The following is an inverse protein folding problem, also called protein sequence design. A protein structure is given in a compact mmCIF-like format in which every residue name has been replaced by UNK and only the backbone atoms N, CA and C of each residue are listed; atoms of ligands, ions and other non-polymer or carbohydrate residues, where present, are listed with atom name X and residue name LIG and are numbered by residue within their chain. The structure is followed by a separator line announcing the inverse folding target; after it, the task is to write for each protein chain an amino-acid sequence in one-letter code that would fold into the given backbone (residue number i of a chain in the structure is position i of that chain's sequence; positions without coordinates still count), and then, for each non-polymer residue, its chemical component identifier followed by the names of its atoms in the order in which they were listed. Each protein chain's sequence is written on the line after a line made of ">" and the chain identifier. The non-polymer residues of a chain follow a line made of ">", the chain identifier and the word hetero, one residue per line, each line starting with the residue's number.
data_IF_294706383826
#
_entry.id   IF_294706383826
#
_cell.length_a   1.000
_cell.length_b   1.000
_cell.length_c   1.000
_cell.angle_alpha   90.00
_cell.angle_beta   90.00
_cell.angle_gamma   90.00
#
_symmetry.space_group_name_H-M   'P 1'
#
loop_
_entity.id
_entity.type
_entity.pdbx_description
1 polymer ?
#
# COMPACT_ATOMS: atom_id res chain seq x y z
N UNK A 1 -9.28 4.34 11.07
CA UNK A 1 -8.55 5.25 11.48
C UNK A 1 -7.04 4.76 10.90
N UNK A 2 -5.97 5.56 11.06
CA UNK A 2 -4.40 5.21 11.18
C UNK A 2 -3.89 4.00 11.72
N UNK A 3 -4.26 4.57 13.30
CA UNK A 3 -3.72 3.39 13.97
C UNK A 3 -3.85 2.17 13.77
N UNK A 4 -5.60 1.90 13.42
CA UNK A 4 -5.89 0.65 13.06
C UNK A 4 -5.44 -0.49 12.11
N UNK A 5 -5.26 0.23 10.78
CA UNK A 5 -4.74 -0.01 9.37
C UNK A 5 -3.35 -0.06 9.77
N UNK A 6 -2.57 0.47 10.36
CA UNK A 6 -1.03 0.66 11.10
C UNK A 6 -0.86 -0.57 11.65
N UNK A 7 -1.69 -1.16 12.57
CA UNK A 7 -1.44 -2.09 13.19
C UNK A 7 -1.70 -3.58 12.13
N UNK A 8 -2.54 -3.46 11.60
CA UNK A 8 -2.84 -4.34 11.14
C UNK A 8 -1.86 -4.60 10.29
N UNK A 9 -1.30 -3.66 9.28
CA UNK A 9 0.22 -3.88 8.19
C UNK A 9 1.71 -4.75 9.51
N UNK A 10 1.65 -4.35 10.38
CA UNK A 10 2.81 -4.80 11.40
C UNK A 10 2.39 -6.11 11.59
N UNK A 11 1.40 -6.33 12.13
CA UNK A 11 0.75 -7.65 12.22
C UNK A 11 0.96 -8.75 10.93
N UNK A 12 0.12 -8.68 10.11
CA UNK A 12 0.14 -9.31 9.21
C UNK A 12 1.92 -8.85 7.91
N UNK A 13 2.51 -8.09 8.57
CA UNK A 13 3.95 -7.78 7.60
C UNK A 13 3.69 -7.90 6.33
N UNK A 14 2.56 -7.20 5.68
CA UNK A 14 2.10 -7.16 4.65
C UNK A 14 2.58 -5.04 4.03
N UNK A 15 2.88 -4.98 3.04
CA UNK A 15 3.42 -3.48 2.63
C UNK A 15 1.92 -2.33 2.45
N UNK A 16 1.16 -2.82 2.08
CA UNK A 16 -0.18 -2.53 1.27
C UNK A 16 -1.16 -2.99 1.41
N UNK A 17 -2.24 -2.10 2.30
CA UNK A 17 -3.78 -2.85 1.86
C UNK A 17 -4.69 -2.23 0.91
N UNK A 18 -5.30 -2.75 0.38
CA UNK A 18 -6.27 -1.79 -0.67
C UNK A 18 -7.56 -1.48 0.54
N UNK A 19 -7.95 -0.31 0.16
CA UNK A 19 -9.35 0.34 0.85
C UNK A 19 -10.46 0.34 0.59
N UNK A 20 -11.33 0.03 0.81
CA UNK A 20 -12.66 -0.16 0.49
C UNK A 20 -13.86 1.32 1.52
N UNK A 21 -14.76 1.31 0.60
CA UNK A 21 -15.67 2.56 1.06
C UNK A 21 -16.76 1.14 2.17
N UNK A 22 -17.96 2.02 2.08
CA UNK A 22 -19.08 1.32 2.81
C UNK A 22 -19.93 0.62 2.01
N UNK A 23 -19.91 0.68 0.48
CA UNK A 23 -20.33 -0.25 -0.47
C UNK A 23 -19.31 -1.01 -1.08
N UNK A 24 -17.98 -1.05 -0.65
CA UNK A 24 -17.11 -2.35 -0.66
C UNK A 24 -16.38 -2.17 -1.88
N UNK A 25 -16.40 -0.50 -2.42
CA UNK A 25 -15.95 -0.27 -3.49
C UNK A 25 -14.39 0.39 -3.18
N UNK A 26 -13.67 -0.27 -4.41
CA UNK A 26 -12.27 0.14 -3.78
C UNK A 26 -12.04 1.52 -4.04
N UNK A 27 -10.89 2.40 -2.96
CA UNK A 27 -11.07 3.74 -3.42
C UNK A 27 -9.37 3.93 -3.17
N UNK A 28 -8.94 3.16 -2.80
CA UNK A 28 -7.38 3.46 -3.11
C UNK A 28 -6.11 2.30 -2.45
N UNK A 29 -5.00 2.42 -1.72
CA UNK A 29 -4.23 2.02 -1.13
C UNK A 29 -3.19 2.67 -0.03
N UNK A 30 -3.88 1.92 1.38
CA UNK A 30 -2.86 2.17 2.66
C UNK A 30 -1.85 1.86 2.42
N UNK A 31 -0.28 2.22 2.33
CA UNK A 31 0.64 1.18 2.88
C UNK A 31 1.82 2.10 3.88
N UNK A 32 2.92 1.02 3.70
CA UNK A 32 3.50 1.96 5.03
C UNK A 32 4.41 3.04 4.63
N UNK A 33 4.59 3.49 3.17
CA UNK A 33 4.92 4.63 2.47
C UNK A 33 4.15 5.53 2.81
N UNK A 34 2.28 5.60 2.46
CA UNK A 34 1.97 7.01 3.00
C UNK A 34 1.72 7.21 4.47
N UNK A 35 2.65 6.05 5.29
CA UNK A 35 2.52 6.56 6.59
C UNK A 35 4.25 7.17 6.86
N UNK A 36 4.60 6.79 6.30
CA UNK A 36 6.16 7.44 6.23
C UNK A 36 6.26 8.63 6.05
N UNK A 37 5.62 8.94 4.93
CA UNK A 37 5.41 10.35 4.72
C UNK A 37 4.52 11.65 5.31
N UNK A 38 3.78 10.77 6.24
CA UNK A 38 3.06 11.73 7.49
C UNK A 38 4.32 12.07 8.41
N UNK A 39 5.22 11.13 8.63
CA UNK A 39 5.64 11.21 10.08
C UNK A 39 7.34 11.80 9.27
N UNK A 40 7.37 11.64 8.74
CA UNK A 40 9.12 12.07 8.09
C UNK A 40 9.11 13.46 8.02
N UNK A 41 9.84 14.37 8.19
CA UNK A 41 9.95 15.70 7.98
C UNK A 41 9.94 15.55 5.93
N UNK A 42 9.47 16.76 5.80
CA UNK A 42 9.54 17.20 3.80
C UNK A 42 10.99 16.88 3.65
N UNK A 43 12.01 17.93 4.12
CA UNK A 43 13.00 17.63 3.52
C UNK A 43 14.04 16.34 3.54
N UNK A 44 13.27 15.08 4.31
CA UNK A 44 13.86 13.90 3.87
C UNK A 44 13.49 13.62 3.16
N UNK A 45 12.18 13.75 2.84
CA UNK A 45 11.26 12.90 1.27
C UNK A 45 12.09 13.69 -0.14
N UNK A 46 12.97 14.88 0.22
CA UNK A 46 12.96 15.71 -1.27
C UNK A 46 14.56 14.96 -1.75
N UNK A 47 14.55 15.76 -3.00
CA UNK A 47 15.81 14.61 -3.81
C UNK A 47 16.67 14.73 -2.86
N UNK A 48 17.00 16.38 -2.45
CA UNK A 48 18.39 15.88 -1.74
C UNK A 48 18.63 15.77 0.04
N UNK A 49 17.19 15.40 0.55
CA UNK A 49 16.72 14.75 1.63
C UNK A 49 17.89 14.23 2.37
N UNK A 50 18.79 13.39 2.01
CA UNK A 50 19.99 12.63 2.48
C UNK A 50 21.10 13.88 2.86
N UNK A 51 21.62 14.88 2.38
CA UNK A 51 22.07 15.55 2.51
C UNK A 51 21.71 16.60 3.52
N UNK A 52 20.05 16.68 3.52
CA UNK A 52 19.34 17.48 4.57
C UNK A 52 19.70 16.80 6.41
N UNK A 53 19.59 15.62 5.75
CA UNK A 53 19.27 14.34 6.61
C UNK A 53 20.15 14.56 7.81
N UNK A 54 21.56 15.08 7.48
CA UNK A 54 22.81 14.99 7.94
C UNK A 54 22.66 15.96 9.57
N UNK A 55 21.77 16.89 9.22
CA UNK A 55 21.60 17.61 10.22
C UNK A 55 20.57 18.05 10.93
N UNK A 56 19.70 17.12 10.59
CA UNK A 56 18.74 16.76 11.71
C UNK A 56 18.69 15.79 12.44
N UNK A 57 18.18 16.34 13.66
CA UNK A 57 18.03 15.67 14.71
C UNK A 57 16.78 14.92 14.85
N UNK A 58 16.28 13.55 14.49
CA UNK A 58 15.28 13.24 14.72
C UNK A 58 15.25 11.98 15.40
N UNK A 59 15.04 11.64 16.34
CA UNK A 59 15.37 10.51 17.34
C UNK A 59 14.12 9.71 16.72
N UNK A 60 13.48 8.37 17.35
CA UNK A 60 12.87 7.76 17.02
C UNK A 60 11.25 7.63 17.97
N UNK A 61 12.06 8.77 19.18
CA UNK A 61 10.54 9.31 19.76
C UNK A 61 10.18 10.62 19.38
N UNK A 62 10.92 11.06 18.30
CA UNK A 62 10.01 12.29 17.62
C UNK A 62 9.25 11.64 16.31
N UNK A 63 9.63 10.77 16.00
CA UNK A 63 8.60 9.64 14.65
C UNK A 63 7.60 9.75 15.54
N UNK A 64 7.80 8.71 16.66
CA UNK A 64 6.77 8.63 17.48
C UNK A 64 5.61 9.50 17.62
N UNK A 65 6.08 10.63 17.95
CA UNK A 65 5.10 11.73 18.91
C UNK A 65 3.98 11.94 17.39
N UNK A 66 4.83 12.20 16.34
CA UNK A 66 4.40 12.69 15.08
C UNK A 66 3.29 11.48 14.56
N UNK A 67 3.66 10.74 14.70
CA UNK A 67 2.82 9.69 14.70
C UNK A 67 1.13 9.42 15.39
N UNK A 68 1.84 9.71 16.73
CA UNK A 68 0.43 10.14 17.77
C UNK A 68 -0.38 11.15 17.48
N UNK A 69 0.05 12.24 16.82
CA UNK A 69 -0.54 13.23 16.69
C UNK A 69 -1.81 13.05 15.31
N UNK A 70 -1.20 11.88 14.67
CA UNK A 70 -2.38 11.57 13.14
C UNK A 70 -2.79 9.84 13.12
N UNK A 71 -2.19 9.85 14.82
CA UNK A 71 -3.11 7.81 14.64
C UNK A 71 -4.72 7.80 14.42
N UNK A 72 -5.55 8.95 14.57
CA UNK A 72 -6.95 9.17 15.11
C UNK A 72 -7.61 9.36 13.80
N UNK A 73 -6.59 10.01 13.07
CA UNK A 73 -7.24 10.44 11.56
C UNK A 73 -7.51 9.42 10.64
N UNK A 74 -8.65 9.62 9.93
CA UNK A 74 -8.93 8.75 9.07
C UNK A 74 -8.15 8.21 7.74
N UNK A 75 -7.65 7.07 7.77
CA UNK A 75 -6.52 6.68 6.47
C UNK A 75 -6.94 7.36 4.81
N UNK A 76 -8.05 8.08 4.69
CA UNK A 76 -8.14 8.97 3.62
C UNK A 76 -7.36 10.01 3.71
N UNK A 77 -6.62 10.27 4.99
CA UNK A 77 -5.52 11.57 4.82
C UNK A 77 -4.32 11.12 4.18
N UNK A 78 -3.37 9.88 3.81
CA UNK A 78 -2.42 9.35 3.71
C UNK A 78 -2.91 8.50 2.60
N UNK A 79 -3.67 7.70 2.26
CA UNK A 79 -4.01 6.69 1.13
C UNK A 79 -3.59 7.44 -0.07
N UNK A 80 -3.21 6.32 -1.03
CA UNK A 80 -2.92 7.00 -2.52
C UNK A 80 -4.33 6.29 -3.22
N UNK A 81 -4.86 6.80 -4.18
CA UNK A 81 -5.36 6.26 -5.31
C UNK A 81 -5.13 6.29 -6.91
N UNK A 82 -4.13 5.95 -6.45
CA UNK A 82 -2.86 6.06 -8.12
C UNK A 82 -2.68 5.04 -8.17
N UNK A 83 -3.15 3.71 -7.37
CA UNK A 83 -2.71 2.52 -7.20
C UNK A 83 -3.29 1.73 -8.41
N UNK A 84 -1.99 0.73 -9.13
CA UNK A 84 -2.87 0.06 -10.42
C UNK A 84 -3.48 -1.03 -9.76
N UNK A 85 -4.29 -1.03 -9.81
CA UNK A 85 -5.32 -2.76 -10.20
C UNK A 85 -5.73 -3.39 -11.83
N UNK A 86 -6.02 -4.23 -11.33
CA UNK A 86 -6.54 -5.37 -12.05
C UNK A 86 -7.58 -5.93 -12.20
N UNK A 87 -8.45 -6.12 -13.65
CA UNK A 87 -10.09 -6.53 -12.97
C UNK A 87 -9.77 -8.24 -13.23
N UNK A 88 -10.95 -8.85 -12.50
CA UNK A 88 -11.01 -10.42 -12.85
C UNK A 88 -10.96 -11.32 -14.19
N UNK A 89 -11.39 -10.68 -14.72
CA UNK A 89 -10.93 -11.18 -16.14
C UNK A 89 -9.65 -10.61 -16.78
N UNK A 90 -8.85 -10.14 -16.54
CA UNK A 90 -7.63 -9.55 -17.38
C UNK A 90 -6.78 -10.55 -17.65
N UNK A 91 -5.82 -10.81 -18.46
CA UNK A 91 -5.30 -11.92 -19.19
C UNK A 91 -3.73 -11.95 -18.09
N UNK A 92 -3.88 -13.59 -17.66
CA UNK A 92 -2.55 -13.92 -16.81
C UNK A 92 -1.60 -12.74 -17.30
N UNK A 93 -0.88 -13.02 -18.81
CA UNK A 93 -0.03 -12.78 -19.00
C UNK A 93 0.13 -11.11 -19.10
N UNK A 94 -0.76 -10.69 -18.99
CA UNK A 94 -0.82 -8.88 -18.47
C UNK A 94 -0.72 -8.56 -17.00
N UNK A 95 -1.03 -9.47 -16.33
CA UNK A 95 -0.70 -9.40 -14.98
C UNK A 95 -0.06 -9.63 -14.26
N UNK A 96 0.74 -10.49 -15.17
CA UNK A 96 2.68 -10.98 -14.86
C UNK A 96 3.19 -9.75 -14.65
N UNK A 97 2.87 -8.93 -16.06
CA UNK A 97 3.62 -8.10 -16.21
C UNK A 97 3.63 -7.13 -15.46
N UNK A 98 2.69 -6.89 -15.07
CA UNK A 98 2.13 -5.78 -13.97
C UNK A 98 2.76 -6.36 -12.69
N UNK A 99 2.77 -7.60 -12.24
CA UNK A 99 3.56 -7.52 -11.02
C UNK A 99 4.75 -7.96 -11.36
N UNK A 100 5.51 -7.86 -11.90
CA UNK A 100 6.84 -7.95 -12.23
C UNK A 100 7.13 -6.66 -12.01
N UNK A 101 6.31 -5.41 -12.75
CA UNK A 101 6.81 -4.12 -12.78
C UNK A 101 6.83 -3.48 -11.65
N UNK A 102 5.34 -4.09 -10.68
CA UNK A 102 5.17 -2.97 -9.26
C UNK A 102 5.60 -3.75 -8.22
N UNK A 103 6.36 -4.55 -8.43
CA UNK A 103 6.93 -5.71 -7.51
C UNK A 103 5.86 -5.80 -6.21
N UNK A 104 4.47 -5.78 -6.01
CA UNK A 104 3.77 -6.33 -4.89
C UNK A 104 2.00 -7.02 -5.19
N UNK A 105 1.38 -6.78 -4.29
CA UNK A 105 0.62 -6.84 -4.49
C UNK A 105 -0.23 -6.48 -5.40
N UNK A 106 -1.44 -6.77 -6.17
CA UNK A 106 -2.24 -5.96 -6.93
C UNK A 106 -3.78 -6.15 -6.38
N UNK A 107 -4.35 -4.91 -6.12
CA UNK A 107 -6.20 -5.19 -5.86
C UNK A 107 -6.64 -5.85 -7.05
N UNK A 108 -7.50 -6.58 -7.03
CA UNK A 108 -8.61 -7.32 -8.23
C UNK A 108 -9.76 -6.36 -7.60
N UNK A 109 -9.54 -5.54 -9.18
CA UNK A 109 -11.33 -4.90 -8.69
C UNK A 109 -12.18 -5.26 -10.17
N UNK A 110 -13.59 -5.11 -9.86
CA UNK A 110 -14.66 -5.89 -10.44
C UNK A 110 -15.00 -4.17 -11.54
N UNK A 111 -14.35 -4.18 -12.70
CA UNK A 111 -14.83 -2.88 -13.50
C UNK A 111 -15.99 -2.47 -13.58
N UNK A 112 -17.60 -3.26 -13.22
CA UNK A 112 -18.50 -2.84 -14.00
C UNK A 112 -19.25 -2.37 -12.64
N UNK A 113 -18.87 -2.38 -11.13
CA UNK A 113 -19.23 -1.68 -10.09
C UNK A 113 -17.99 -1.37 -9.35
N UNK A 114 -16.97 -1.30 -9.33
CA UNK A 114 -15.59 -0.73 -8.47
C UNK A 114 -15.66 -1.28 -7.44
N UNK A 115 -15.80 -3.14 -7.56
CA UNK A 115 -15.74 -3.48 -6.01
C UNK A 115 -14.56 -3.84 -5.87
N UNK A 116 -14.13 -4.40 -4.47
CA UNK A 116 -13.05 -5.35 -4.41
C UNK A 116 -12.72 -6.37 -4.54
N UNK A 117 -12.72 -7.52 -4.93
CA UNK A 117 -12.96 -8.83 -5.39
C UNK A 117 -11.98 -9.29 -4.68
N UNK A 118 -11.06 -9.17 -4.55
CA UNK A 118 -9.46 -9.86 -3.79
C UNK A 118 -8.00 -9.26 -3.86
N UNK A 119 -6.95 -9.75 -3.68
CA UNK A 119 -5.83 -9.37 -4.43
C UNK A 119 -5.08 -10.50 -4.84
N UNK A 120 -4.11 -10.13 -5.98
CA UNK A 120 -3.15 -11.00 -6.23
C UNK A 120 -2.04 -10.72 -6.01
N UNK A 121 -0.77 -11.62 -5.92
CA UNK A 121 0.61 -11.51 -5.39
C UNK A 121 1.28 -12.73 -6.56
N UNK A 122 2.61 -12.17 -6.44
CA UNK A 122 3.65 -13.31 -6.84
C UNK A 122 3.37 -14.26 -6.23
N UNK A 123 3.44 -14.41 -4.89
CA UNK A 123 3.01 -15.96 -4.25
C UNK A 123 1.51 -16.57 -4.94
N UNK A 124 0.68 -15.81 -5.16
CA UNK A 124 -0.66 -16.85 -5.29
C UNK A 124 -0.12 -17.34 -6.91
N UNK A 125 0.47 -16.48 -7.83
CA UNK A 125 0.50 -16.76 -8.98
C UNK A 125 2.17 -17.79 -9.67
N UNK A 126 2.71 -17.44 -8.91
CA UNK A 126 4.22 -18.57 -8.53
C UNK A 126 3.85 -19.88 -8.28
N UNK A 127 2.82 -20.06 -7.19
CA UNK A 127 2.09 -21.03 -6.68
C UNK A 127 1.34 -22.20 -7.74
N UNK A 128 0.71 -21.33 -8.61
CA UNK A 128 -0.21 -21.96 -9.22
C UNK A 128 0.69 -22.25 -10.64
N UNK A 129 1.66 -21.89 -10.93
CA UNK A 129 2.62 -22.01 -12.36
C UNK A 129 3.36 -23.44 -11.62
N UNK A 130 3.89 -23.19 -10.44
CA UNK A 130 4.55 -24.51 -9.90
C UNK A 130 3.98 -25.72 -9.67
N UNK A 131 2.34 -25.67 -9.83
CA UNK A 131 1.37 -26.83 -8.79
C UNK A 131 0.68 -27.01 -10.20
N UNK A 132 0.45 -26.29 -11.32
CA UNK A 132 0.23 -26.62 -12.80
C UNK A 132 0.45 -27.75 -13.49
N UNK A 133 -0.77 -28.55 -13.68
CA UNK A 133 -0.80 -30.24 -14.07
C UNK A 133 -0.69 -29.42 -16.23
N UNK A 134 0.19 -30.25 -16.47
CA UNK A 134 0.38 -29.88 -18.09
C UNK A 134 -0.56 -31.30 -18.80
#
# INVERSE_FOLDING_TARGET
>A
KISLAADYIMQQRCRRLPVIDEDNKYIGVFGINCLLRLVLPKAVLMERGLETTRFMKNSLSDLHRRFNEIMDEPITLCMTDEAVVVAPDTPLIETLRILYTHMGALPVVDPENGRLVGVISYWDVGKAILEAEV
#
